data_IF_330057523936
#
_entry.id   IF_330057523936
#
_cell.length_a   1.000
_cell.length_b   1.000
_cell.length_c   1.000
_cell.angle_alpha   90.00
_cell.angle_beta   90.00
_cell.angle_gamma   90.00
#
_symmetry.space_group_name_H-M   'P 1'
#
loop_
_entity.id
_entity.type
_entity.pdbx_description
1 polymer ?
#
# COMPACT_ATOMS: atom_id res chain seq x y z
N UNK A 1 -19.87 -6.33 14.60
CA UNK A 1 -21.57 -7.05 14.64
C UNK A 1 -21.81 -8.18 13.74
N UNK A 2 -21.93 -7.45 12.80
CA UNK A 2 -22.19 -8.55 11.47
C UNK A 2 -20.92 -9.09 10.76
N UNK A 3 -19.76 -9.50 11.27
CA UNK A 3 -18.97 -10.12 10.79
C UNK A 3 -19.01 -11.42 11.44
N UNK A 4 -19.58 -11.23 13.07
CA UNK A 4 -19.46 -12.67 13.68
C UNK A 4 -21.08 -13.50 13.72
N UNK A 5 -21.56 -13.02 12.50
CA UNK A 5 -23.04 -13.88 12.06
C UNK A 5 -22.37 -14.93 10.77
N UNK A 6 -21.03 -14.36 10.59
CA UNK A 6 -20.83 -15.54 9.19
C UNK A 6 -20.08 -16.75 10.44
N UNK A 7 -20.48 -17.87 10.25
CA UNK A 7 -19.72 -19.17 10.85
C UNK A 7 -19.29 -19.97 9.77
N UNK A 8 -18.67 -21.13 9.78
CA UNK A 8 -18.72 -22.19 8.75
C UNK A 8 -19.36 -23.38 9.47
N UNK A 9 -19.58 -24.36 8.39
CA UNK A 9 -20.47 -25.36 8.36
C UNK A 9 -19.94 -26.45 9.53
N UNK A 10 -20.72 -27.15 9.93
CA UNK A 10 -20.38 -28.14 11.23
C UNK A 10 -19.26 -28.60 10.80
N UNK A 11 -18.15 -29.04 11.67
CA UNK A 11 -16.60 -29.70 11.59
C UNK A 11 -16.16 -29.10 10.26
N UNK A 12 -16.17 -27.74 10.05
CA UNK A 12 -15.26 -26.88 9.60
C UNK A 12 -14.99 -25.82 10.73
N UNK A 13 -13.54 -25.25 10.26
CA UNK A 13 -13.16 -23.71 10.96
C UNK A 13 -12.81 -22.33 9.60
N UNK A 14 -12.90 -21.35 9.64
CA UNK A 14 -12.40 -20.17 8.99
C UNK A 14 -11.13 -20.23 9.18
N UNK A 15 -9.59 -20.43 8.15
CA UNK A 15 -8.60 -19.88 7.66
C UNK A 15 -8.97 -18.14 7.69
N UNK A 16 -8.41 -17.06 8.01
CA UNK A 16 -8.32 -15.61 7.70
C UNK A 16 -6.88 -16.13 7.47
N UNK A 17 -6.55 -15.21 6.53
CA UNK A 17 -5.04 -15.18 5.87
C UNK A 17 -4.84 -13.27 5.52
N UNK A 18 -4.20 -12.77 5.85
CA UNK A 18 -3.52 -11.60 5.39
C UNK A 18 -2.36 -11.56 5.11
N UNK A 19 -2.17 -10.29 4.30
CA UNK A 19 -0.49 -9.70 3.68
C UNK A 19 0.01 -8.66 5.12
N UNK A 20 1.21 -9.28 5.23
CA UNK A 20 1.64 -8.28 6.65
C UNK A 20 2.38 -7.17 5.66
N UNK A 21 1.87 -5.94 6.13
CA UNK A 21 2.17 -4.79 5.35
C UNK A 21 2.44 -4.52 4.23
N UNK A 22 1.37 -5.05 3.17
CA UNK A 22 1.91 -5.07 1.69
C UNK A 22 1.92 -3.80 1.32
N UNK A 23 1.25 -2.64 1.48
CA UNK A 23 1.62 -1.43 0.96
C UNK A 23 3.24 -1.06 1.30
N UNK A 24 3.73 -1.18 2.38
CA UNK A 24 4.89 -0.52 2.80
C UNK A 24 5.58 -1.56 1.90
N UNK A 25 5.18 -3.09 1.58
CA UNK A 25 6.64 -3.99 1.04
C UNK A 25 6.76 -3.44 -0.31
N UNK A 26 5.36 -3.15 -0.96
CA UNK A 26 5.26 -2.55 -2.24
C UNK A 26 5.89 -1.52 -2.67
N UNK A 27 5.55 -0.45 -1.48
CA UNK A 27 6.02 0.80 -2.49
C UNK A 27 8.13 0.73 -2.32
N UNK A 28 8.24 0.33 -1.07
CA UNK A 28 9.33 -0.09 -1.23
C UNK A 28 10.37 -1.05 -2.40
N UNK A 29 9.60 -2.06 -2.34
CA UNK A 29 10.02 -2.54 -3.92
C UNK A 29 10.05 -1.70 -5.10
N UNK A 30 9.06 -1.16 -5.43
CA UNK A 30 8.86 -0.43 -6.67
C UNK A 30 10.22 0.70 -6.33
N UNK A 31 10.20 1.35 -5.16
CA UNK A 31 11.27 2.29 -5.10
C UNK A 31 12.72 2.12 -4.99
N UNK A 32 12.71 0.64 -5.35
CA UNK A 32 14.33 0.79 -4.65
C UNK A 32 14.56 0.88 -3.46
N UNK A 33 14.01 1.14 -1.98
CA UNK A 33 14.52 1.85 -1.18
C UNK A 33 15.10 0.67 0.36
N UNK A 34 16.18 0.43 -0.10
CA UNK A 34 17.03 -1.15 0.30
C UNK A 34 16.99 -1.16 1.93
N UNK A 35 16.99 -0.22 2.41
CA UNK A 35 16.92 -0.27 3.74
C UNK A 35 15.56 -1.08 4.20
N UNK A 36 14.72 -0.66 3.78
CA UNK A 36 13.31 -1.11 3.92
C UNK A 36 13.21 -2.67 3.34
N UNK A 37 13.39 -2.94 2.47
CA UNK A 37 13.57 -4.60 1.74
C UNK A 37 14.45 -5.39 2.97
N UNK A 38 15.92 -4.64 3.62
CA UNK A 38 16.30 -5.48 3.78
C UNK A 38 15.88 -5.52 5.77
N UNK A 39 15.56 -4.66 6.49
CA UNK A 39 14.40 -4.29 7.30
C UNK A 39 13.46 -6.11 7.04
N UNK A 40 12.37 -5.98 5.51
CA UNK A 40 11.08 -6.92 5.32
C UNK A 40 11.94 -8.12 5.40
N UNK A 41 13.46 -8.70 4.65
CA UNK A 41 14.25 -9.94 4.78
C UNK A 41 14.78 -10.37 6.04
N UNK A 42 14.82 -10.01 7.09
CA UNK A 42 15.18 -9.95 8.44
C UNK A 42 14.22 -9.75 9.48
N UNK A 43 12.70 -9.90 8.68
CA UNK A 43 11.60 -10.10 9.50
C UNK A 43 11.28 -8.59 10.66
N UNK A 44 11.77 -8.03 10.78
CA UNK A 44 11.85 -6.33 11.08
C UNK A 44 10.57 -5.92 11.34
N UNK A 45 10.00 -5.72 12.72
CA UNK A 45 8.69 -4.87 12.98
C UNK A 45 9.29 -3.32 11.74
N UNK A 46 8.53 -3.19 10.86
CA UNK A 46 8.81 -1.97 9.85
C UNK A 46 8.46 -0.91 10.86
N UNK A 47 7.61 -0.89 11.77
CA UNK A 47 7.22 0.84 12.28
C UNK A 47 8.51 1.02 13.47
N UNK A 48 9.01 0.39 13.33
CA UNK A 48 10.58 0.05 14.86
C UNK A 48 11.50 0.55 14.01
N UNK A 49 11.35 -0.39 12.64
CA UNK A 49 12.94 0.28 11.76
C UNK A 49 12.66 1.41 11.29
N UNK A 50 11.58 1.87 11.01
CA UNK A 50 11.21 3.37 10.27
C UNK A 50 11.65 4.66 11.83
N UNK A 51 10.89 4.25 12.78
CA UNK A 51 11.30 4.75 13.56
C UNK A 51 13.19 4.93 14.20
N UNK A 52 13.50 4.05 14.21
CA UNK A 52 14.97 3.90 14.31
C UNK A 52 15.69 4.87 13.56
N UNK A 53 15.42 4.55 12.12
CA UNK A 53 16.09 5.27 11.15
C UNK A 53 15.67 6.56 11.05
N UNK A 54 14.40 7.78 11.81
CA UNK A 54 14.03 8.52 11.69
C UNK A 54 14.52 9.33 12.91
N UNK A 55 15.12 8.25 13.98
CA UNK A 55 15.41 9.38 14.86
C UNK A 55 16.62 8.85 15.50
N UNK A 56 17.24 8.13 14.73
CA UNK A 56 19.10 7.32 14.83
C UNK A 56 19.20 7.19 16.13
N UNK A 57 18.41 6.24 16.76
CA UNK A 57 18.47 5.46 17.82
C UNK A 57 17.61 3.85 17.73
N UNK A 58 17.96 2.78 18.47
CA UNK A 58 17.16 1.52 18.49
C UNK A 58 16.27 1.56 18.82
N UNK A 59 15.19 0.96 17.98
CA UNK A 59 13.35 0.52 18.45
C UNK A 59 13.12 -0.61 18.42
N UNK A 60 12.74 -1.02 19.55
CA UNK A 60 12.55 -2.41 20.14
C UNK A 60 11.19 -2.25 20.37
N UNK A 61 9.79 -3.06 19.73
CA UNK A 61 8.43 -3.29 20.05
C UNK A 61 8.22 -2.87 21.73
N UNK A 62 8.67 -4.01 21.97
CA UNK A 62 8.53 -4.15 23.92
C UNK A 62 9.64 -3.74 24.58
N UNK A 63 10.52 -2.91 24.10
CA UNK A 63 12.07 -2.67 24.54
C UNK A 63 12.50 -1.39 24.42
N UNK A 64 13.75 -1.12 24.52
CA UNK A 64 14.44 -0.03 24.27
C UNK A 64 13.72 1.04 23.07
N UNK A 65 13.36 2.24 23.65
CA UNK A 65 12.20 3.27 22.71
C UNK A 65 11.36 2.95 22.32
N UNK A 66 10.73 1.82 22.90
CA UNK A 66 9.72 1.23 22.68
C UNK A 66 8.55 2.01 22.26
N UNK A 67 8.17 3.43 22.73
CA UNK A 67 7.41 4.46 22.92
C UNK A 67 7.39 4.88 21.27
N UNK A 68 8.14 4.83 20.74
CA UNK A 68 8.96 5.85 19.55
C UNK A 68 8.28 4.94 18.34
N UNK A 69 8.14 3.80 18.79
CA UNK A 69 6.86 2.52 17.56
C UNK A 69 5.54 3.41 16.97
N UNK A 70 5.10 3.87 18.05
CA UNK A 70 3.89 4.41 17.62
C UNK A 70 4.07 5.99 16.58
N UNK A 71 4.97 6.83 17.10
CA UNK A 71 5.37 7.85 16.32
C UNK A 71 6.01 7.16 14.84
N UNK A 72 6.32 6.17 14.33
CA UNK A 72 6.88 5.25 13.81
C UNK A 72 5.78 5.10 12.54
N UNK A 73 4.65 4.35 13.35
CA UNK A 73 3.49 3.59 12.86
C UNK A 73 3.15 4.67 12.17
N UNK A 74 2.81 5.93 12.85
CA UNK A 74 2.02 7.12 12.22
C UNK A 74 2.36 7.65 10.86
N UNK A 75 3.89 7.99 11.28
CA UNK A 75 4.61 8.20 9.85
C UNK A 75 4.58 7.45 8.68
N UNK A 76 4.99 6.20 8.75
CA UNK A 76 5.01 5.68 7.76
C UNK A 76 3.28 4.98 7.15
N UNK A 77 1.77 5.02 7.81
CA UNK A 77 0.69 5.22 7.18
C UNK A 77 0.49 6.77 6.61
N UNK A 78 1.02 7.55 7.31
CA UNK A 78 0.92 9.50 6.54
C UNK A 78 1.21 9.62 5.62
N UNK A 79 3.12 9.57 5.55
CA UNK A 79 4.06 9.61 4.49
C UNK A 79 4.10 9.20 3.42
N UNK A 80 4.08 7.97 3.61
CA UNK A 80 4.27 6.77 2.20
C UNK A 80 3.85 7.50 0.97
N UNK A 81 2.60 8.28 0.84
CA UNK A 81 1.76 8.85 -0.49
C UNK A 81 1.78 9.96 -0.19
N UNK A 82 3.25 11.00 -0.37
CA UNK A 82 3.14 12.39 0.31
C UNK A 82 2.70 12.85 1.28
N UNK A 83 1.76 12.22 2.42
CA UNK A 83 1.29 12.82 3.40
C UNK A 83 2.26 14.08 3.88
N UNK A 84 1.20 14.56 4.60
CA UNK A 84 2.17 15.93 5.51
C UNK A 84 1.62 15.65 7.06
N UNK A 85 1.62 16.76 7.84
CA UNK A 85 0.85 17.49 9.08
C UNK A 85 -0.25 16.98 9.09
N UNK A 86 -1.07 17.20 7.86
CA UNK A 86 -3.11 17.27 7.82
C UNK A 86 -3.18 15.53 8.21
N UNK A 87 -2.39 14.81 7.18
CA UNK A 87 -2.33 13.07 7.39
C UNK A 87 -2.03 12.58 8.31
N UNK A 88 -1.20 13.00 9.23
CA UNK A 88 -0.07 12.19 10.20
C UNK A 88 -1.91 12.56 11.17
N UNK A 89 -2.51 14.00 11.50
CA UNK A 89 -3.78 14.38 12.62
C UNK A 89 -4.66 13.30 12.01
N UNK A 90 -5.12 13.25 11.02
CA UNK A 90 -6.14 12.00 10.11
C UNK A 90 -5.84 10.72 10.90
N UNK A 91 -4.31 10.47 11.17
CA UNK A 91 -4.30 9.06 11.32
C UNK A 91 -3.78 9.19 12.99
N UNK A 92 -4.13 10.26 14.13
CA UNK A 92 -4.70 10.02 15.39
C UNK A 92 -3.13 10.54 15.75
N UNK A 93 -2.31 11.11 15.36
CA UNK A 93 -1.31 12.12 15.67
C UNK A 93 -1.61 13.43 16.70
N UNK A 94 -2.74 13.76 16.69
CA UNK A 94 -3.14 14.60 17.66
C UNK A 94 -3.22 13.86 19.29
N UNK A 95 -3.89 12.53 19.50
CA UNK A 95 -3.95 11.99 20.26
C UNK A 95 -2.29 11.67 21.19
N UNK A 96 -1.18 11.51 20.30
CA UNK A 96 -0.02 11.48 20.89
C UNK A 96 0.17 12.78 21.28
N UNK A 97 0.02 13.84 21.16
CA UNK A 97 -0.02 15.23 22.01
C UNK A 97 1.57 15.89 21.31
N UNK A 98 1.87 15.53 20.14
CA UNK A 98 2.69 16.12 19.63
C UNK A 98 1.93 17.94 18.73
N UNK A 99 2.64 18.50 19.04
CA UNK A 99 2.82 20.09 18.02
C UNK A 99 2.67 19.79 16.59
N UNK A 100 2.43 20.87 15.94
CA UNK A 100 2.91 20.85 14.70
C UNK A 100 4.03 21.33 14.51
N UNK A 101 5.11 21.54 14.79
CA UNK A 101 6.90 21.47 14.91
C UNK A 101 6.66 20.12 14.82
N UNK A 102 6.73 19.53 15.65
CA UNK A 102 7.56 18.24 16.14
C UNK A 102 6.66 17.04 14.79
N UNK A 103 5.36 17.53 14.54
CA UNK A 103 4.99 16.89 13.07
C UNK A 103 5.62 17.06 11.71
N UNK A 104 5.66 18.53 11.89
CA UNK A 104 6.80 18.98 10.35
C UNK A 104 8.06 18.04 10.65
N UNK A 105 8.85 18.18 11.89
CA UNK A 105 10.01 17.49 11.43
C UNK A 105 10.18 15.94 11.32
N UNK A 106 8.78 15.41 12.10
CA UNK A 106 8.61 13.80 11.82
C UNK A 106 8.33 13.45 10.23
N UNK A 107 8.07 14.47 9.38
CA UNK A 107 7.46 14.11 7.99
C UNK A 107 8.97 14.34 7.31
N UNK A 108 9.39 15.21 7.80
CA UNK A 108 11.30 15.92 7.44
C UNK A 108 11.87 14.90 7.37
N UNK A 109 12.06 13.98 8.83
CA UNK A 109 12.83 12.62 8.94
C UNK A 109 12.82 11.89 7.72
N UNK A 110 10.92 11.44 7.76
CA UNK A 110 10.92 10.31 7.43
C UNK A 110 11.10 10.56 5.99
N UNK A 111 11.22 11.34 5.10
CA UNK A 111 11.15 12.01 3.83
C UNK A 111 12.95 11.76 3.77
N UNK A 112 13.97 11.94 4.36
CA UNK A 112 14.85 12.09 4.77
C UNK A 112 15.26 10.22 4.48
N UNK A 113 14.81 10.05 5.37
CA UNK A 113 15.21 8.20 5.57
C UNK A 113 14.48 7.74 4.72
N UNK A 114 14.10 8.16 3.88
CA UNK A 114 12.85 7.46 2.24
C UNK A 114 13.19 7.74 1.35
N UNK A 115 14.69 8.85 1.06
CA UNK A 115 14.57 9.08 -0.30
C UNK A 115 14.12 8.56 -1.57
N UNK A 116 14.42 7.47 -1.96
CA UNK A 116 13.81 6.51 -3.37
C UNK A 116 12.25 6.53 -3.32
N UNK A 117 11.42 6.39 -2.20
CA UNK A 117 9.99 6.12 -1.96
C UNK A 117 9.91 7.95 -2.41
N UNK A 118 10.43 9.11 -2.21
CA UNK A 118 10.25 10.80 -2.39
C UNK A 118 10.69 10.72 -3.63
N UNK A 119 11.43 10.09 -4.30
CA UNK A 119 11.74 10.16 -5.92
C UNK A 119 10.88 9.46 -6.76
N UNK A 120 10.35 8.50 -6.43
CA UNK A 120 9.46 7.07 -7.23
C UNK A 120 7.98 8.58 -7.01
N UNK A 121 7.85 9.30 -6.41
CA UNK A 121 7.10 10.31 -6.22
C UNK A 121 6.81 11.11 -7.64
N UNK A 122 8.19 11.52 -7.47
CA UNK A 122 8.04 12.96 -8.39
C UNK A 122 8.30 11.87 -10.06
N UNK A 123 9.37 10.64 -10.09
CA UNK A 123 9.41 10.12 -11.42
C UNK A 123 7.83 9.72 -11.90
N UNK A 124 6.99 9.40 -11.02
CA UNK A 124 5.76 8.79 -11.49
C UNK A 124 4.76 9.98 -12.11
N UNK A 125 5.49 10.92 -11.10
CA UNK A 125 4.34 12.47 -11.78
C UNK A 125 4.75 13.02 -12.87
N UNK A 126 6.05 12.92 -13.38
CA UNK A 126 6.51 13.54 -14.50
C UNK A 126 6.65 12.10 -15.84
N UNK A 127 6.20 11.27 -15.18
CA UNK A 127 6.08 10.19 -15.93
C UNK A 127 4.41 10.21 -16.94
N UNK A 128 3.59 10.77 -15.71
CA UNK A 128 2.19 10.54 -15.93
C UNK A 128 2.05 12.08 -16.83
N UNK A 129 2.77 12.87 -16.33
CA UNK A 129 2.42 14.53 -16.89
C UNK A 129 2.81 14.52 -18.41
N UNK A 130 4.32 14.05 -18.91
CA UNK A 130 4.70 13.98 -20.38
C UNK A 130 4.04 12.75 -20.95
N UNK A 131 3.49 11.96 -19.99
CA UNK A 131 2.40 10.83 -21.24
C UNK A 131 1.05 11.96 -22.08
N UNK A 132 0.48 12.64 -20.72
CA UNK A 132 -0.61 13.23 -21.28
C UNK A 132 -0.36 14.87 -21.90
N UNK A 133 0.87 15.01 -21.76
CA UNK A 133 1.17 16.40 -22.54
C UNK A 133 1.38 16.07 -23.96
N UNK A 134 2.45 15.27 -24.12
CA UNK A 134 2.75 14.43 -25.44
C UNK A 134 2.39 13.45 -26.46
N UNK A 135 1.18 13.27 -25.56
CA UNK A 135 0.08 12.09 -26.16
C UNK A 135 1.26 10.81 -26.67
N UNK A 136 1.80 10.31 -25.68
CA UNK A 136 2.89 9.38 -25.88
C UNK A 136 2.82 8.27 -24.77
N UNK A 137 3.77 7.34 -24.62
CA UNK A 137 4.15 6.12 -23.38
C UNK A 137 5.31 6.91 -23.31
N UNK A 138 5.42 6.62 -21.75
CA UNK A 138 6.68 6.78 -21.03
C UNK A 138 6.27 5.83 -19.94
N UNK A 139 8.23 5.47 -19.24
CA UNK A 139 7.88 4.49 -18.41
C UNK A 139 9.12 4.92 -17.39
N UNK A 140 8.16 4.18 -16.22
CA UNK A 140 9.42 4.44 -14.64
C UNK A 140 9.00 3.30 -13.80
N UNK A 141 9.89 2.64 -13.21
CA UNK A 141 10.09 1.86 -11.79
C UNK A 141 9.56 0.82 -12.61
N UNK A 142 9.23 0.13 -13.78
CA UNK A 142 8.78 -0.90 -14.53
C UNK A 142 6.95 -0.45 -14.71
N UNK A 143 6.71 0.34 -14.28
CA UNK A 143 5.15 0.99 -14.65
C UNK A 143 4.90 2.02 -15.75
N UNK A 144 4.15 1.71 -16.92
CA UNK A 144 4.51 1.90 -18.09
C UNK A 144 2.88 3.49 -18.04
N UNK A 145 2.76 4.17 -18.61
CA UNK A 145 2.12 5.79 -19.01
C UNK A 145 1.56 5.37 -20.40
N UNK A 146 0.51 5.53 -20.59
CA UNK A 146 -0.02 5.72 -21.80
C UNK A 146 -1.19 6.65 -22.04
N UNK A 147 -1.12 7.70 -23.36
CA UNK A 147 -2.28 8.26 -23.69
C UNK A 147 -2.55 7.90 -24.65
N UNK A 148 -4.23 7.17 -24.56
CA UNK A 148 -4.83 6.21 -25.99
C UNK A 148 -6.42 6.92 -25.45
N UNK A 149 -6.78 7.28 -26.93
CA UNK A 149 -8.17 7.67 -26.83
C UNK A 149 -8.90 8.52 -25.95
N UNK A 150 -8.56 9.45 -25.47
CA UNK A 150 -8.83 10.28 -24.18
C UNK A 150 -9.09 9.71 -23.30
N UNK A 151 -8.27 8.49 -22.93
CA UNK A 151 -7.68 7.91 -21.16
C UNK A 151 -6.22 8.10 -21.41
N UNK A 152 -5.64 8.52 -19.84
CA UNK A 152 -4.36 7.67 -19.26
C UNK A 152 -4.55 6.81 -18.78
N UNK A 153 -3.85 5.60 -19.12
CA UNK A 153 -3.50 4.29 -18.73
C UNK A 153 -2.08 4.40 -18.17
N UNK A 154 -2.15 3.86 -16.72
CA UNK A 154 -0.95 3.12 -16.46
C UNK A 154 -0.88 1.81 -16.02
N UNK A 155 -0.08 1.06 -16.91
CA UNK A 155 0.02 -0.23 -16.69
C UNK A 155 0.63 -0.87 -15.65
N UNK A 156 0.33 -1.67 -14.46
CA UNK A 156 0.96 -2.44 -13.07
C UNK A 156 1.71 -3.50 -13.97
N UNK A 157 3.01 -3.83 -13.23
CA UNK A 157 3.89 -5.07 -13.23
C UNK A 157 2.99 -6.42 -13.83
N UNK A 158 1.77 -6.78 -13.23
CA UNK A 158 1.42 -7.76 -13.30
C UNK A 158 0.18 -7.22 -15.06
N UNK A 159 0.47 -6.65 -15.77
CA UNK A 159 -0.28 -6.20 -16.54
C UNK A 159 -1.20 -5.58 -16.43
N UNK A 160 -2.06 -5.54 -15.64
CA UNK A 160 -2.98 -4.89 -15.06
C UNK A 160 -2.67 -2.96 -15.44
N UNK A 161 -4.17 -2.54 -16.27
CA UNK A 161 -4.07 -1.14 -16.68
C UNK A 161 -4.90 -0.42 -15.63
N UNK A 162 -4.79 0.64 -14.81
CA UNK A 162 -5.69 1.82 -14.65
C UNK A 162 -6.02 2.91 -15.53
N UNK A 163 -7.14 3.35 -15.44
CA UNK A 163 -7.33 3.98 -16.60
C UNK A 163 -7.58 5.58 -15.77
N UNK A 164 -8.28 6.85 -16.03
CA UNK A 164 -8.01 7.99 -15.96
C UNK A 164 -8.85 8.73 -17.21
N UNK A 165 -9.93 8.55 -17.15
CA UNK A 165 -10.70 9.74 -17.83
C UNK A 165 -10.54 10.95 -17.87
N UNK A 166 -10.46 11.26 -19.53
CA UNK A 166 -10.31 12.79 -19.78
C UNK A 166 -8.95 13.49 -19.18
N UNK A 167 -7.84 12.91 -19.42
CA UNK A 167 -6.84 13.52 -18.51
C UNK A 167 -6.29 14.88 -19.18
N UNK A 168 -6.15 15.89 -18.39
CA UNK A 168 -5.54 16.97 -18.90
C UNK A 168 -4.65 17.65 -18.01
N UNK A 169 -3.86 18.47 -18.43
CA UNK A 169 -2.79 19.10 -17.58
C UNK A 169 -3.44 20.65 -17.40
N UNK A 170 -3.45 20.68 -16.33
CA UNK A 170 -3.85 22.23 -15.46
C UNK A 170 -2.91 22.73 -14.30
N UNK A 171 -3.02 23.96 -13.76
CA UNK A 171 -2.40 24.43 -12.89
C UNK A 171 -2.51 23.66 -11.58
N UNK A 172 -1.78 23.79 -11.15
CA UNK A 172 -2.39 23.24 -9.40
C UNK A 172 -2.73 24.65 -8.44
N UNK A 173 -2.86 24.76 -7.23
CA UNK A 173 -2.89 26.21 -6.44
C UNK A 173 -1.60 26.25 -6.22
N UNK A 174 -0.74 25.74 -6.24
CA UNK A 174 0.87 26.01 -6.07
C UNK A 174 1.92 26.83 -7.40
N UNK A 175 0.89 26.62 -8.37
CA UNK A 175 1.52 27.23 -9.52
C UNK A 175 2.07 26.27 -10.24
N UNK A 176 1.91 24.83 -10.11
CA UNK A 176 2.89 23.87 -10.84
C UNK A 176 1.77 22.78 -11.91
N UNK A 177 2.43 22.27 -12.53
CA UNK A 177 1.51 21.49 -13.29
C UNK A 177 0.90 20.55 -12.37
N UNK A 178 -0.65 19.64 -12.46
CA UNK A 178 -1.23 18.76 -12.25
C UNK A 178 -2.40 18.03 -13.41
N UNK A 179 -2.31 16.87 -12.97
CA UNK A 179 -3.19 15.97 -14.21
C UNK A 179 -4.99 16.03 -13.40
N UNK A 180 -5.61 16.38 -13.93
CA UNK A 180 -7.01 16.33 -13.72
C UNK A 180 -7.65 15.56 -14.54
N UNK A 181 -8.89 14.52 -14.29
CA UNK A 181 -9.37 13.81 -14.91
C UNK A 181 -10.88 13.80 -14.41
N UNK A 182 -11.83 13.53 -15.30
CA UNK A 182 -13.37 13.00 -14.93
C UNK A 182 -13.42 11.55 -14.28
N UNK A 183 -14.35 11.70 -13.01
CA UNK A 183 -14.61 10.57 -11.82
C UNK A 183 -15.38 10.69 -11.17
N UNK A 184 -15.84 9.88 -10.27
CA UNK A 184 -16.34 9.80 -9.19
C UNK A 184 -15.85 10.40 -7.82
N UNK A 185 -16.37 11.42 -7.23
CA UNK A 185 -15.98 12.28 -6.38
C UNK A 185 -16.30 12.05 -5.10
N UNK A 186 -15.69 12.56 -3.58
CA UNK A 186 -16.32 12.22 -2.25
C UNK A 186 -17.75 12.25 -2.48
N UNK A 187 -18.61 12.73 -3.16
CA UNK A 187 -20.01 13.03 -3.06
C UNK A 187 -21.03 12.44 -4.36
N UNK A 188 -20.04 11.04 -4.24
CA UNK A 188 -19.96 9.90 -5.66
C UNK A 188 -21.21 10.24 -6.95
N UNK A 189 -20.59 12.27 -7.22
CA UNK A 189 -21.06 11.95 -8.54
C UNK A 189 -19.85 12.06 -9.48
N UNK A 190 -20.17 12.04 -10.65
CA UNK A 190 -19.38 12.24 -12.03
C UNK A 190 -18.38 14.04 -11.70
N UNK A 191 -17.84 14.33 -11.76
CA UNK A 191 -17.39 15.35 -11.62
C UNK A 191 -15.02 15.69 -12.19
N UNK A 192 -14.62 16.57 -12.24
CA UNK A 192 -13.40 16.76 -12.72
C UNK A 192 -12.69 16.31 -11.27
N UNK A 193 -12.22 15.80 -11.40
CA UNK A 193 -10.81 15.46 -10.12
C UNK A 193 -9.46 16.24 -10.19
N UNK A 194 -8.41 16.41 -9.19
CA UNK A 194 -6.76 16.52 -9.53
C UNK A 194 -6.62 15.48 -8.44
N UNK A 195 -5.17 14.92 -9.53
CA UNK A 195 -4.41 13.99 -9.16
C UNK A 195 -3.07 14.70 -8.73
N UNK A 196 -2.03 14.02 -8.02
CA UNK A 196 -0.92 14.50 -7.61
C UNK A 196 -0.23 13.92 -7.38
N UNK A 197 1.54 13.80 -7.34
CA UNK A 197 2.23 12.21 -7.25
C UNK A 197 2.07 11.10 -6.31
N UNK A 198 1.32 11.75 -5.27
CA UNK A 198 1.20 10.75 -4.22
C UNK A 198 0.43 10.01 -3.87
N UNK A 199 -0.95 10.68 -5.08
CA UNK A 199 -1.99 9.91 -5.32
C UNK A 199 -2.06 9.33 -6.44
N UNK A 200 -1.21 9.25 -7.09
CA UNK A 200 -1.02 8.47 -8.34
C UNK A 200 0.07 7.06 -7.97
N UNK A 201 0.81 7.02 -6.77
CA UNK A 201 1.71 6.07 -6.53
C UNK A 201 0.73 5.37 -5.26
N UNK A 202 -0.32 5.51 -4.65
CA UNK A 202 -0.67 5.85 -3.93
C UNK A 202 -2.16 4.21 -4.82
N UNK A 203 -2.20 4.86 -5.53
CA UNK A 203 -3.41 4.04 -6.63
C UNK A 203 -2.39 2.78 -7.53
N UNK A 204 -1.23 3.21 -8.12
CA UNK A 204 -0.39 1.79 -7.89
C UNK A 204 0.01 1.20 -7.16
N UNK A 205 -0.02 1.64 -6.06
CA UNK A 205 0.75 0.06 -4.92
C UNK A 205 -0.81 -0.60 -4.56
N UNK A 206 -1.80 0.10 -4.52
CA UNK A 206 -2.79 -0.70 -3.76
C UNK A 206 -3.28 -1.59 -5.00
N UNK A 207 -3.40 -1.17 -6.39
CA UNK A 207 -3.13 -1.66 -7.82
C UNK A 207 -2.49 -2.79 -7.80
N UNK A 208 -1.15 -2.76 -7.29
CA UNK A 208 -0.50 -3.92 -7.15
C UNK A 208 -0.37 -4.97 -6.32
N UNK A 209 -0.89 -4.41 -5.38
CA UNK A 209 -1.55 -5.33 -3.60
C UNK A 209 -2.42 -6.02 -3.80
N UNK A 210 -3.43 -5.64 -4.88
CA UNK A 210 -4.65 -6.33 -5.28
C UNK A 210 -4.71 -7.38 -6.40
N UNK A 211 -3.54 -7.25 -6.81
CA UNK A 211 -2.96 -7.99 -8.27
C UNK A 211 -1.84 -8.90 -7.35
N UNK A 212 -1.75 -8.52 -6.36
CA UNK A 212 -0.95 -10.20 -5.48
C UNK A 212 -1.82 -11.02 -4.62
N UNK A 213 -3.41 -10.13 -4.22
CA UNK A 213 -4.33 -10.94 -3.73
C UNK A 213 -4.87 -11.74 -4.39
N UNK A 214 -5.07 -11.60 -6.07
CA UNK A 214 -5.74 -12.08 -7.03
C UNK A 214 -4.88 -13.06 -7.33
N UNK A 215 -3.59 -12.97 -7.30
CA UNK A 215 -2.48 -14.39 -7.77
C UNK A 215 -2.59 -15.04 -7.16
N UNK A 216 -2.65 -15.12 -5.45
CA UNK A 216 -3.36 -15.75 -4.44
C UNK A 216 -4.81 -16.64 -4.40
N UNK A 217 -5.49 -16.19 -4.69
CA UNK A 217 -6.73 -16.52 -4.93
C UNK A 217 -6.99 -17.54 -6.08
N UNK A 218 -5.84 -17.09 -7.47
CA UNK A 218 -5.28 -18.59 -8.49
C UNK A 218 -5.32 -19.32 -7.91
N UNK A 219 -3.90 -18.84 -6.66
CA UNK A 219 -3.20 -20.39 -6.48
C UNK A 219 -3.37 -21.36 -5.24
N UNK A 220 -4.76 -20.34 -4.55
CA UNK A 220 -5.31 -21.24 -3.50
C UNK A 220 -6.90 -22.07 -4.05
N UNK A 221 -6.98 -21.85 -5.12
CA UNK A 221 -8.48 -21.62 -5.75
C UNK A 221 -8.89 -23.13 -5.77
N UNK A 222 -8.05 -24.32 -5.47
CA UNK A 222 -8.52 -25.45 -4.87
C UNK A 222 -8.78 -25.31 -3.41
N UNK A 223 -8.89 -24.39 -2.68
CA UNK A 223 -9.42 -24.40 -1.24
C UNK A 223 -10.99 -23.62 -1.64
N UNK A 224 -11.74 -23.83 -0.38
CA UNK A 224 -13.24 -23.44 -0.07
C UNK A 224 -13.00 -21.68 -0.25
N UNK A 225 -13.03 -21.02 -0.80
CA UNK A 225 -12.18 -19.51 -0.33
C UNK A 225 -14.35 -18.72 -0.58
N UNK A 226 -14.78 -18.49 0.65
CA UNK A 226 -15.77 -17.66 1.03
C UNK A 226 -15.71 -16.32 0.84
N UNK A 227 -14.61 -15.52 0.70
CA UNK A 227 -14.43 -14.16 0.82
C UNK A 227 -12.96 -13.55 1.10
N UNK A 228 -12.96 -11.99 0.14
CA UNK A 228 -11.82 -11.55 0.79
C UNK A 228 -12.16 -10.31 0.99
N UNK A 229 -11.74 -9.61 1.96
CA UNK A 229 -11.34 -8.18 2.11
C UNK A 229 -10.49 -7.50 2.16
N UNK A 230 -10.03 -6.18 1.26
CA UNK A 230 -8.78 -5.68 1.41
C UNK A 230 -7.87 -6.74 0.81
N UNK A 231 -6.46 -6.88 1.36
CA UNK A 231 -5.39 -8.05 1.64
C UNK A 231 -5.86 -9.61 2.38
N UNK A 232 -6.73 -9.62 2.72
CA UNK A 232 -7.46 -10.53 3.56
C UNK A 232 -8.03 -11.40 2.81
N UNK A 233 -7.80 -12.92 2.86
CA UNK A 233 -8.51 -13.89 2.24
C UNK A 233 -9.32 -14.89 3.36
N UNK A 234 -10.27 -15.33 3.45
CA UNK A 234 -11.34 -16.03 4.05
C UNK A 234 -11.39 -17.33 3.47
N UNK A 235 -10.44 -18.35 3.89
CA UNK A 235 -11.53 -19.98 3.38
C UNK A 235 -12.36 -20.69 4.68
N UNK A 236 -12.85 -20.86 4.22
CA UNK A 236 -13.94 -22.24 4.81
C UNK A 236 -12.83 -23.55 4.83
N UNK A 237 -12.52 -24.15 5.74
CA UNK A 237 -11.30 -25.43 5.79
C UNK A 237 -11.63 -26.57 7.13
N UNK A 238 -11.32 -27.49 6.54
CA UNK A 238 -11.39 -29.19 7.29
C UNK A 238 -10.31 -28.24 8.55
N UNK A 239 -10.59 -29.22 9.40
CA UNK A 239 -10.09 -28.87 10.64
C UNK A 239 -8.37 -29.35 10.90
N UNK A 240 -8.29 -29.83 9.85
CA UNK A 240 -7.00 -30.36 9.29
C UNK A 240 -5.72 -29.55 8.66
N UNK A 241 -6.28 -28.72 8.30
CA UNK A 241 -5.66 -27.78 6.97
C UNK A 241 -5.25 -26.96 8.01
N UNK A 242 -4.09 -26.69 7.39
CA UNK A 242 -2.75 -25.74 8.07
C UNK A 242 -3.03 -24.12 7.93
N UNK A 243 -3.19 -23.09 8.75
CA UNK A 243 -3.04 -21.86 8.73
C UNK A 243 -1.96 -21.48 8.14
N UNK A 244 -0.76 -22.21 8.69
CA UNK A 244 0.76 -22.25 8.14
C UNK A 244 0.73 -22.05 6.40
N UNK A 245 0.19 -23.42 6.05
CA UNK A 245 0.29 -23.79 4.58
C UNK A 245 -0.32 -22.55 3.50
N UNK A 246 -1.31 -22.11 4.03
CA UNK A 246 -1.81 -21.20 3.09
C UNK A 246 -0.91 -19.49 3.60
N UNK A 247 -0.48 -19.27 4.90
CA UNK A 247 0.00 -17.87 4.62
C UNK A 247 1.56 -18.63 3.94
N UNK A 248 2.02 -19.14 3.75
CA UNK A 248 3.10 -19.96 2.65
C UNK A 248 3.27 -19.46 1.26
N UNK A 249 1.72 -20.38 0.93
CA UNK A 249 0.99 -20.02 -0.60
C UNK A 249 0.85 -18.37 -0.29
N UNK A 250 0.32 -17.66 0.23
CA UNK A 250 0.14 -16.20 -0.07
C UNK A 250 1.75 -15.83 -0.16
N UNK A 251 2.88 -16.09 0.44
CA UNK A 251 3.69 -15.48 0.74
C UNK A 251 4.47 -15.70 -0.57
N UNK A 252 4.12 -16.46 -1.49
CA UNK A 252 4.90 -16.72 -2.91
C UNK A 252 4.79 -15.24 -4.06
N UNK A 253 5.89 -14.97 -4.31
CA UNK A 253 6.01 -14.32 -4.94
C UNK A 253 5.73 -14.43 -6.71
N UNK A 254 4.73 -13.46 -7.63
CA UNK A 254 4.70 -14.35 -8.96
C UNK A 254 6.09 -13.42 -9.57
N UNK A 255 5.88 -14.10 -10.92
CA UNK A 255 6.71 -13.78 -11.52
C UNK A 255 6.88 -12.51 -12.03
N UNK A 256 5.87 -11.78 -12.28
CA UNK A 256 5.95 -10.20 -12.44
C UNK A 256 6.64 -8.98 -11.38
N UNK A 257 6.50 -9.98 -10.04
CA UNK A 257 7.09 -9.44 -9.12
C UNK A 257 8.42 -9.88 -7.96
N UNK A 258 9.38 -9.66 -9.65
CA UNK A 258 10.32 -10.59 -8.90
C UNK A 258 11.45 -9.61 -8.10
N UNK A 259 11.94 -10.37 -6.72
CA UNK A 259 12.58 -9.48 -5.69
C UNK A 259 11.44 -8.85 -4.62
N UNK A 260 10.26 -8.68 -5.27
CA UNK A 260 9.23 -8.00 -4.06
C UNK A 260 9.18 -9.22 -2.95
N UNK A 261 9.36 -9.02 -1.50
CA UNK A 261 9.39 -9.96 -0.06
C UNK A 261 7.90 -9.84 -0.17
N UNK A 262 7.01 -10.99 -0.07
CA UNK A 262 6.10 -11.25 0.36
C UNK A 262 6.17 -11.65 1.74
N UNK A 263 5.07 -11.51 2.66
CA UNK A 263 4.40 -12.43 3.56
C UNK A 263 3.41 -12.27 3.95
N UNK A 264 2.80 -13.12 5.21
CA UNK A 264 1.22 -13.39 5.22
C UNK A 264 1.35 -13.91 6.57
N UNK A 265 0.50 -13.51 7.37
CA UNK A 265 -0.04 -13.99 8.55
C UNK A 265 -1.49 -14.19 8.81
N UNK A 266 -1.93 -14.55 9.84
CA UNK A 266 -3.63 -14.93 10.32
C UNK A 266 -3.81 -15.63 11.00
N UNK A 267 -5.18 -16.01 11.44
CA UNK A 267 -5.72 -16.74 12.47
C UNK A 267 -6.58 -18.14 12.03
N UNK A 268 -7.07 -19.21 12.94
CA UNK A 268 -8.25 -19.50 13.02
C UNK A 268 -9.55 -19.91 13.84
N UNK A 269 -10.43 -19.43 13.05
CA UNK A 269 -11.73 -19.34 14.28
C UNK A 269 -12.94 -20.06 13.38
N UNK A 270 -14.15 -19.89 14.37
CA UNK A 270 -15.31 -20.64 14.46
C UNK A 270 -16.37 -19.80 14.02
N UNK A 271 -15.75 -18.27 14.36
CA UNK A 271 -16.84 -17.33 13.43
C UNK A 271 -16.38 -16.11 13.01
N UNK A 272 -16.32 -15.41 11.53
CA UNK A 272 -15.48 -14.61 11.14
C UNK A 272 -15.31 -13.28 12.20
N UNK A 273 -14.08 -12.89 12.12
CA UNK A 273 -14.01 -11.68 13.05
C UNK A 273 -12.86 -10.60 12.79
N UNK A 274 -12.37 -9.54 13.06
CA UNK A 274 -11.76 -8.88 12.95
C UNK A 274 -10.38 -9.20 14.03
N UNK A 275 -9.07 -9.32 13.53
CA UNK A 275 -8.02 -9.35 14.91
C UNK A 275 -8.49 -7.91 15.32
#
# INVERSE_FOLDING_TARGET
>A
LIRTAFVPKAGYKFIVADFSAIEARVIAWLAGEQWRMNAFANGEDIYCASASKMFGVPVVKHGVNGHLRQKGKCAELSCGYGGSVGAMKAFGADAMGLSDNELKQIVTDWRKASPNIVQLWWDVERAAIKAVGGKTQTETHGIKFSYESGFLFIELPSGRRLAYVKPRIEENRFGGESITYDGVGASKKWQRLETYSGKLVENIVQGIARDLLFYSLQTLSHCFIVGHIHDEMIIEADRRMSLQVVCEQMARTPKWAEGLLLRADGYECEFYKKD
#
